data_IF_798033366095
#
_entry.id   IF_798033366095
#
_cell.length_a   1.000
_cell.length_b   1.000
_cell.length_c   1.000
_cell.angle_alpha   90.00
_cell.angle_beta   90.00
_cell.angle_gamma   90.00
#
_symmetry.space_group_name_H-M   'P 1'
#
loop_
_entity.id
_entity.type
_entity.pdbx_description
1 polymer ?
#
# COMPACT_ATOMS: atom_id res chain seq x y z
N UNK A 1 22.74 0.02 -15.95
CA UNK A 1 22.66 -0.49 -14.88
C UNK A 1 24.45 -0.66 -14.17
N UNK A 2 24.22 -0.27 -12.72
CA UNK A 2 25.54 -0.47 -11.92
C UNK A 2 25.24 -2.16 -11.60
N UNK A 3 26.72 -2.81 -12.75
CA UNK A 3 26.01 -4.20 -12.44
C UNK A 3 26.39 -4.75 -10.60
N UNK A 4 25.41 -5.73 -10.69
CA UNK A 4 25.42 -6.18 -9.13
C UNK A 4 24.36 -5.69 -8.42
N UNK A 5 23.19 -4.74 -8.37
CA UNK A 5 22.31 -4.26 -7.78
C UNK A 5 21.05 -4.75 -7.88
N UNK A 6 20.47 -5.04 -7.24
CA UNK A 6 19.13 -5.45 -7.51
C UNK A 6 18.04 -4.69 -7.18
N UNK A 7 16.85 -3.92 -7.68
CA UNK A 7 15.39 -3.44 -6.88
C UNK A 7 15.11 -4.40 -5.82
N UNK A 8 15.07 -3.98 -4.99
CA UNK A 8 13.91 -4.27 -3.49
C UNK A 8 13.10 -3.81 -3.52
N UNK A 9 11.29 -4.49 -3.49
CA UNK A 9 10.34 -3.63 -3.38
C UNK A 9 10.18 -4.49 -1.65
N UNK A 10 9.80 -3.55 -1.15
CA UNK A 10 9.88 -3.97 0.33
C UNK A 10 7.65 -3.74 0.83
N UNK A 11 7.40 -4.60 1.11
CA UNK A 11 5.81 -5.13 1.19
C UNK A 11 5.33 -5.56 2.51
N UNK A 12 4.66 -5.18 3.62
CA UNK A 12 4.02 -5.67 4.97
C UNK A 12 3.54 -6.76 4.24
N UNK A 13 3.72 -7.86 5.36
CA UNK A 13 3.22 -8.57 5.59
C UNK A 13 1.80 -9.13 5.73
N UNK A 14 1.79 -8.01 6.67
CA UNK A 14 -0.28 -8.10 6.95
C UNK A 14 -1.08 -7.19 6.21
N UNK A 15 -0.33 -5.98 6.37
CA UNK A 15 -1.28 -5.46 5.21
C UNK A 15 -1.56 -5.03 3.56
N UNK A 16 -0.22 -5.66 3.42
CA UNK A 16 -0.15 -5.94 1.66
C UNK A 16 0.11 -4.32 0.72
N UNK A 17 0.74 -3.07 2.13
CA UNK A 17 1.21 -1.94 1.38
C UNK A 17 2.27 -2.21 0.71
N UNK A 18 2.35 -1.47 -0.11
CA UNK A 18 3.97 -1.50 -0.75
C UNK A 18 4.63 -0.03 0.47
N UNK A 19 5.51 -0.81 1.39
CA UNK A 19 6.15 0.48 2.21
C UNK A 19 7.34 1.15 1.44
N UNK A 20 8.20 0.45 0.56
CA UNK A 20 9.00 1.25 -0.08
C UNK A 20 9.96 0.57 -1.26
N UNK A 21 10.90 1.25 -1.77
CA UNK A 21 11.61 0.37 -2.50
C UNK A 21 13.29 1.05 -2.29
N UNK A 22 14.34 0.09 -2.86
CA UNK A 22 15.50 0.35 -2.30
C UNK A 22 16.32 -0.60 -2.99
N UNK A 23 17.75 -0.36 -3.02
CA UNK A 23 18.38 -1.58 -3.66
C UNK A 23 19.35 -2.19 -2.75
N UNK A 24 19.63 -3.44 -3.20
CA UNK A 24 20.81 -4.61 -2.46
C UNK A 24 21.50 -5.06 -2.93
N UNK A 25 22.86 -5.53 -2.96
CA UNK A 25 23.41 -6.13 -4.06
C UNK A 25 23.44 -8.46 -3.13
N UNK A 26 24.32 -8.59 -3.27
CA UNK A 26 24.66 -9.92 -2.96
C UNK A 26 25.04 -10.38 -1.33
N UNK A 27 25.38 -9.14 -1.04
CA UNK A 27 25.82 -9.44 -0.01
C UNK A 27 24.82 -8.34 1.16
N UNK A 28 24.07 -7.72 0.87
CA UNK A 28 22.95 -7.22 1.65
C UNK A 28 22.09 -7.91 1.68
N UNK A 29 21.66 -9.07 0.06
CA UNK A 29 20.70 -10.05 0.52
C UNK A 29 21.31 -10.93 1.29
N UNK A 30 22.72 -11.69 1.89
CA UNK A 30 23.02 -12.27 2.83
C UNK A 30 22.62 -11.82 3.93
N UNK A 31 23.18 -10.90 4.26
CA UNK A 31 22.89 -9.87 5.72
C UNK A 31 21.56 -10.11 5.89
N UNK A 32 20.45 -9.79 4.83
CA UNK A 32 18.87 -9.92 5.14
C UNK A 32 18.42 -10.99 5.62
N UNK A 33 19.22 -12.20 5.09
CA UNK A 33 18.71 -13.89 5.21
C UNK A 33 19.46 -14.02 6.66
N UNK A 34 20.64 -14.11 6.74
CA UNK A 34 21.23 -13.88 8.44
C UNK A 34 20.76 -13.44 9.42
N UNK A 35 20.32 -11.93 9.13
CA UNK A 35 19.79 -11.86 10.56
C UNK A 35 18.60 -11.51 10.66
N UNK A 36 17.36 -12.26 9.56
CA UNK A 36 15.74 -11.63 9.32
C UNK A 36 15.21 -10.33 9.42
N UNK A 37 16.58 -8.98 9.26
CA UNK A 37 16.36 -7.75 9.35
C UNK A 37 16.65 -6.82 7.88
N UNK A 38 15.46 -6.38 7.13
CA UNK A 38 16.01 -5.50 6.16
C UNK A 38 17.14 -4.67 5.79
N UNK A 39 18.16 -5.29 5.07
CA UNK A 39 19.17 -4.86 5.04
C UNK A 39 19.47 -4.18 3.35
N UNK A 40 20.16 -3.39 3.14
CA UNK A 40 20.04 -2.70 1.66
C UNK A 40 21.43 -2.13 1.34
N UNK A 41 21.91 -1.56 0.44
CA UNK A 41 23.28 -1.17 -0.39
C UNK A 41 22.92 0.49 -0.64
N UNK A 42 23.69 1.34 -0.32
CA UNK A 42 23.20 2.86 -0.51
C UNK A 42 24.07 3.22 -1.70
N UNK A 43 23.68 3.77 -2.78
CA UNK A 43 24.46 4.45 -3.77
C UNK A 43 24.87 5.62 -3.88
N UNK A 44 24.42 6.21 -2.54
CA UNK A 44 24.99 7.69 -2.17
C UNK A 44 25.77 7.16 -1.26
N UNK A 45 25.70 6.65 -0.19
CA UNK A 45 26.60 6.71 0.41
C UNK A 45 28.24 5.18 0.40
N UNK A 46 27.55 5.21 -0.40
CA UNK A 46 28.63 3.53 -0.60
C UNK A 46 28.35 2.81 0.69
N UNK A 47 27.88 2.41 0.94
CA UNK A 47 27.64 1.53 2.35
C UNK A 47 26.35 0.83 2.55
N UNK A 48 26.78 -0.37 3.35
CA UNK A 48 25.16 -1.05 3.57
C UNK A 48 24.52 -0.58 5.39
N UNK A 49 23.44 -0.73 4.85
CA UNK A 49 22.24 0.01 5.85
C UNK A 49 21.25 -1.13 6.39
N UNK A 50 21.22 -0.98 7.48
CA UNK A 50 20.08 -1.88 7.80
C UNK A 50 18.79 -0.74 8.08
N UNK A 51 17.55 -1.27 7.72
CA UNK A 51 16.49 -0.25 7.82
C UNK A 51 16.29 -0.08 9.40
N UNK A 52 16.13 1.20 9.50
CA UNK A 52 15.59 1.29 10.95
C UNK A 52 16.59 1.09 12.04
N UNK A 53 17.87 1.45 11.73
CA UNK A 53 19.06 1.29 12.68
C UNK A 53 19.18 2.67 13.62
N UNK A 54 18.91 3.95 13.07
CA UNK A 54 19.36 4.87 13.56
C UNK A 54 17.99 5.51 14.20
N UNK A 55 16.39 5.07 13.85
CA UNK A 55 15.46 5.61 13.83
C UNK A 55 14.47 4.59 14.89
N UNK A 56 15.16 3.58 14.81
CA UNK A 56 14.39 1.93 15.49
C UNK A 56 13.33 1.57 14.85
N UNK A 57 12.72 2.63 13.64
CA UNK A 57 11.59 1.66 12.63
C UNK A 57 12.32 0.59 11.84
N UNK A 58 12.81 -0.50 12.48
CA UNK A 58 12.76 -1.56 12.06
C UNK A 58 12.17 -2.64 11.43
N UNK A 59 12.50 -3.42 10.15
CA UNK A 59 11.71 -4.31 9.36
C UNK A 59 12.10 -5.84 9.68
N UNK A 60 11.51 -6.53 10.28
CA UNK A 60 11.53 -8.21 10.16
C UNK A 60 11.25 -8.64 9.29
N UNK A 61 12.23 -9.15 8.34
CA UNK A 61 11.98 -9.72 6.71
C UNK A 61 11.06 -11.56 7.37
N UNK A 62 10.07 -11.85 6.82
CA UNK A 62 9.44 -12.66 6.92
C UNK A 62 9.58 -13.45 5.79
N UNK A 63 9.49 -13.19 4.37
CA UNK A 63 9.58 -13.89 3.21
C UNK A 63 10.71 -12.78 2.38
N UNK A 64 11.36 -13.89 1.14
CA UNK A 64 11.82 -12.94 0.40
C UNK A 64 12.00 -13.55 -0.88
N UNK A 65 10.53 -12.80 -1.78
CA UNK A 65 10.76 -13.47 -3.09
C UNK A 65 11.52 -13.18 -4.20
N UNK A 66 11.65 -14.12 -5.24
CA UNK A 66 11.88 -12.81 -6.89
C UNK A 66 11.29 -13.07 -7.52
N UNK A 67 10.83 -12.10 -8.16
CA UNK A 67 9.94 -12.49 -9.72
C UNK A 67 10.97 -13.25 -10.47
N UNK A 68 10.23 -13.47 -11.81
CA UNK A 68 10.65 -14.37 -13.06
C UNK A 68 11.69 -14.58 -13.79
N UNK A 69 12.61 -13.32 -14.15
CA UNK A 69 13.88 -13.40 -14.43
C UNK A 69 14.96 -13.36 -13.14
N UNK A 70 14.44 -12.61 -11.98
CA UNK A 70 15.46 -13.03 -10.80
C UNK A 70 16.16 -11.28 -10.88
N UNK A 71 15.49 -10.13 -11.37
CA UNK A 71 15.98 -9.07 -11.82
C UNK A 71 15.19 -8.24 -10.61
N UNK A 72 14.33 -8.38 -9.41
CA UNK A 72 13.84 -7.66 -8.45
C UNK A 72 13.36 -8.49 -7.23
N UNK A 73 13.76 -8.34 -6.14
CA UNK A 73 13.02 -8.71 -5.23
C UNK A 73 12.04 -8.55 -4.20
N UNK A 74 10.75 -9.05 -3.52
CA UNK A 74 9.76 -8.57 -2.87
C UNK A 74 10.87 -9.36 -1.22
N UNK A 75 10.66 -7.97 -0.67
CA UNK A 75 10.96 -8.35 0.93
C UNK A 75 9.56 -8.14 1.36
N UNK A 76 9.02 -9.57 1.98
CA UNK A 76 7.74 -8.97 3.11
C UNK A 76 8.07 -9.04 4.05
N UNK A 77 7.45 -8.31 5.14
CA UNK A 77 8.01 -7.56 6.18
C UNK A 77 6.86 -7.45 7.18
N UNK A 78 7.36 -7.41 8.76
CA UNK A 78 6.75 -6.73 9.46
C UNK A 78 7.25 -5.73 10.12
N UNK A 79 6.44 -4.09 9.53
CA UNK A 79 7.42 -3.18 10.15
C UNK A 79 7.09 -2.95 11.81
N UNK A 80 8.35 -2.51 12.13
CA UNK A 80 8.30 -1.54 13.60
C UNK A 80 7.90 -0.35 13.62
N UNK A 81 7.12 0.19 13.22
CA UNK A 81 6.81 1.38 12.54
C UNK A 81 6.61 2.12 11.36
N UNK A 82 6.95 3.41 11.31
CA UNK A 82 6.80 4.29 9.67
C UNK A 82 8.29 3.65 9.31
N UNK A 83 7.55 3.54 7.76
CA UNK A 83 8.62 3.19 7.16
C UNK A 83 9.24 4.58 6.74
N UNK A 84 8.56 5.46 6.38
CA UNK A 84 9.48 7.62 5.95
C UNK A 84 9.75 7.91 7.32
N UNK A 85 11.14 8.39 6.54
CA UNK A 85 11.56 9.28 7.02
C UNK A 85 10.98 10.90 7.53
N UNK A 86 9.61 11.03 6.73
CA UNK A 86 8.52 11.71 7.00
C UNK A 86 7.73 11.68 8.75
N UNK A 87 7.67 10.49 8.70
CA UNK A 87 6.31 9.76 9.39
C UNK A 87 5.62 8.82 9.05
N UNK A 88 5.49 8.66 7.56
CA UNK A 88 4.27 8.57 6.51
C UNK A 88 4.92 6.94 6.96
N UNK A 89 3.33 5.90 6.88
CA UNK A 89 3.46 4.54 6.96
C UNK A 89 4.32 4.44 5.61
N UNK A 90 4.38 4.56 4.33
CA UNK A 90 4.67 3.84 3.34
C UNK A 90 5.45 5.71 2.28
N UNK A 91 6.74 5.48 1.95
CA UNK A 91 6.91 5.98 1.28
C UNK A 91 5.82 6.28 0.05
N UNK A 92 5.00 5.65 -0.66
CA UNK A 92 4.24 5.97 -1.34
C UNK A 92 2.99 6.63 -1.21
N UNK A 93 3.08 7.75 -0.17
CA UNK A 93 1.95 8.40 0.39
C UNK A 93 1.29 9.60 -0.79
N UNK A 94 2.01 9.59 -1.62
CA UNK A 94 1.53 10.72 -2.64
C UNK A 94 0.97 10.09 -3.93
N UNK A 95 -0.09 10.77 -4.68
CA UNK A 95 -0.82 10.33 -5.29
C UNK A 95 -0.74 11.13 -6.91
N UNK A 96 -0.41 10.57 -7.83
CA UNK A 96 -0.83 11.67 -8.69
C UNK A 96 -1.73 11.64 -9.43
N UNK A 97 -2.28 12.93 -9.73
CA UNK A 97 -3.70 13.37 -10.15
C UNK A 97 -3.95 14.01 -11.27
N UNK A 98 -4.73 13.72 -11.98
CA UNK A 98 -4.73 14.84 -13.32
C UNK A 98 -4.19 15.88 -13.52
N UNK A 99 -4.21 16.87 -12.25
CA UNK A 99 -4.17 18.39 -11.90
C UNK A 99 -2.42 18.68 -11.85
N UNK A 100 -1.68 17.29 -11.66
CA UNK A 100 -0.27 16.99 -11.33
C UNK A 100 0.14 17.08 -12.60
N UNK A 101 -0.65 16.63 -14.10
CA UNK A 101 -0.40 16.82 -15.70
C UNK A 101 0.14 18.54 -15.96
N UNK A 102 -0.87 19.02 -15.11
CA UNK A 102 -0.91 20.57 -16.20
C UNK A 102 -0.30 21.57 -15.08
N UNK A 103 0.36 21.12 -13.90
CA UNK A 103 1.15 21.89 -12.93
C UNK A 103 2.65 21.83 -13.52
N UNK A 104 3.14 20.27 -13.60
CA UNK A 104 4.46 20.09 -14.25
C UNK A 104 4.68 18.88 -13.07
N UNK A 105 4.70 17.48 -13.58
CA UNK A 105 5.04 16.61 -12.62
C UNK A 105 6.55 16.82 -12.11
N UNK A 106 6.66 16.58 -10.59
CA UNK A 106 8.25 16.55 -9.93
C UNK A 106 8.52 14.76 -10.24
N UNK A 107 8.47 14.20 -11.29
CA UNK A 107 9.46 13.19 -11.85
C UNK A 107 10.77 13.84 -11.79
N UNK A 108 11.28 12.53 -11.09
CA UNK A 108 12.83 12.75 -11.13
C UNK A 108 13.21 12.06 -12.37
N UNK A 109 13.22 11.98 -13.35
CA UNK A 109 13.47 11.10 -14.06
C UNK A 109 15.25 10.88 -14.20
N UNK A 110 16.04 10.12 -14.05
CA UNK A 110 17.56 9.77 -13.86
C UNK A 110 17.60 10.39 -15.82
N UNK A 111 17.82 10.68 -16.17
CA UNK A 111 18.88 11.08 -17.57
C UNK A 111 19.39 10.39 -18.03
N UNK A 112 19.55 9.65 -19.42
CA UNK A 112 19.98 8.48 -19.73
C UNK A 112 21.79 8.90 -19.91
N UNK A 113 21.88 9.77 -19.45
CA UNK A 113 23.09 10.63 -20.47
C UNK A 113 24.57 10.71 -19.01
N UNK A 114 24.55 9.81 -17.53
CA UNK A 114 25.65 10.26 -16.85
C UNK A 114 25.87 8.43 -16.80
N UNK A 115 26.65 7.80 -18.08
CA UNK A 115 27.26 6.63 -18.17
C UNK A 115 27.75 6.81 -19.40
N UNK A 116 28.58 8.03 -19.14
CA UNK A 116 29.88 7.80 -20.43
C UNK A 116 30.95 9.27 -20.10
N UNK A 117 31.69 9.43 -19.84
CA UNK A 117 32.77 10.09 -20.53
C UNK A 117 32.98 11.27 -19.68
N UNK A 118 33.63 11.15 -18.72
CA UNK A 118 35.06 12.59 -18.73
C UNK A 118 35.53 12.25 -18.92
N UNK A 119 36.25 12.68 -20.16
CA UNK A 119 37.86 13.13 -20.92
C UNK A 119 38.26 14.36 -21.04
N UNK A 120 38.44 15.50 -20.24
CA UNK A 120 39.72 16.28 -20.86
C UNK A 120 40.14 16.74 -19.89
N UNK A 121 41.38 16.24 -18.94
CA UNK A 121 42.26 17.64 -18.50
C UNK A 121 41.94 18.32 -17.22
N UNK A 122 43.12 18.15 -16.50
CA UNK A 122 43.92 19.57 -16.12
C UNK A 122 45.24 18.58 -15.42
N UNK A 123 46.29 19.18 -16.08
CA UNK A 123 47.38 18.79 -15.58
C UNK A 123 48.34 19.13 -14.26
N UNK A 124 48.93 19.12 -12.83
CA UNK A 124 49.35 19.58 -12.17
C UNK A 124 49.87 18.49 -11.00
N UNK A 125 50.82 18.25 -10.75
CA UNK A 125 52.10 17.98 -9.79
C UNK A 125 51.96 17.16 -8.26
N UNK A 126 52.22 15.79 -8.25
CA UNK A 126 53.60 15.18 -7.39
C UNK A 126 54.04 15.74 -6.43
N UNK A 127 54.62 15.68 -5.61
CA UNK A 127 55.07 14.41 -5.00
C UNK A 127 54.24 13.95 -3.36
N UNK A 128 54.88 13.41 -2.44
CA UNK A 128 55.59 11.91 -2.58
C UNK A 128 55.19 10.83 -1.29
N UNK A 129 55.53 9.43 -2.09
CA UNK A 129 55.98 8.46 -0.98
C UNK A 129 55.77 7.88 0.75
N UNK A 130 55.00 7.11 0.44
CA UNK A 130 55.58 6.14 1.32
C UNK A 130 54.98 4.44 0.76
N UNK A 131 55.83 3.90 0.41
CA UNK A 131 55.98 2.41 0.57
C UNK A 131 55.72 1.47 1.68
N UNK A 132 55.02 0.23 1.59
CA UNK A 132 55.37 -1.27 2.48
C UNK A 132 53.69 -1.71 1.75
N UNK A 133 54.10 -2.85 0.75
CA UNK A 133 54.04 -3.82 0.68
C UNK A 133 53.11 -4.76 1.52
N UNK A 134 52.43 -5.77 0.68
CA UNK A 134 51.95 -7.36 0.71
C UNK A 134 51.79 -7.88 -0.25
N UNK A 135 52.10 -9.47 -0.16
CA UNK A 135 51.99 -10.25 -1.52
C UNK A 135 50.85 -11.31 -1.21
N UNK A 136 50.57 -11.47 -2.36
CA UNK A 136 49.52 -12.98 -3.15
C UNK A 136 49.91 -12.88 -3.93
N UNK A 137 50.25 -13.56 -4.98
CA UNK A 137 50.50 -14.42 -6.15
C UNK A 137 49.69 -15.66 -6.16
N UNK A 138 48.74 -15.91 -6.87
CA UNK A 138 48.13 -17.46 -7.10
C UNK A 138 47.11 -16.77 -8.25
N UNK A 139 47.38 -18.10 -9.19
CA UNK A 139 46.64 -19.08 -10.22
C UNK A 139 45.76 -18.10 -11.23
N UNK A 140 46.20 -18.36 -12.51
CA UNK A 140 45.27 -17.94 -13.78
C UNK A 140 45.44 -19.98 -14.39
N UNK A 141 43.79 -19.52 -14.80
CA UNK A 141 43.55 -20.79 -15.91
C UNK A 141 43.03 -22.39 -15.67
N UNK A 142 41.65 -22.65 -15.73
CA UNK A 142 41.53 -22.94 -17.11
C UNK A 142 40.17 -23.31 -17.43
N UNK A 143 40.27 -23.24 -18.80
CA UNK A 143 38.74 -23.56 -19.48
C UNK A 143 37.81 -24.56 -19.48
N UNK A 144 36.44 -24.65 -19.69
CA UNK A 144 35.67 -25.62 -20.53
C UNK A 144 34.20 -25.31 -20.48
N UNK A 145 33.18 -24.70 -20.89
CA UNK A 145 32.91 -25.50 -22.71
C UNK A 145 32.05 -26.55 -22.12
N UNK A 146 30.52 -26.28 -22.94
CA UNK A 146 29.65 -26.93 -23.87
C UNK A 146 28.36 -27.18 -22.55
N UNK A 147 27.33 -27.02 -23.03
CA UNK A 147 26.36 -26.79 -24.02
C UNK A 147 25.09 -28.36 -23.50
N UNK A 148 23.65 -27.57 -23.90
CA UNK A 148 22.55 -28.41 -24.01
C UNK A 148 21.18 -27.46 -23.76
N UNK A 149 20.68 -27.65 -25.25
CA UNK A 149 19.43 -27.61 -25.77
C UNK A 149 18.17 -27.98 -25.27
N UNK A 150 17.21 -28.02 -25.69
CA UNK A 150 15.69 -28.36 -26.21
C UNK A 150 14.60 -27.51 -25.20
N UNK A 151 14.16 -26.85 -24.88
CA UNK A 151 12.55 -27.14 -25.77
C UNK A 151 11.72 -27.91 -25.79
N UNK A 152 10.59 -27.91 -25.30
CA UNK A 152 9.22 -28.77 -24.99
C UNK A 152 8.10 -27.19 -24.75
N UNK A 153 7.43 -27.08 -25.49
CA UNK A 153 5.86 -26.21 -25.90
C UNK A 153 5.04 -27.63 -25.46
N UNK A 154 4.47 -27.06 -24.65
CA UNK A 154 2.80 -27.71 -25.07
C UNK A 154 1.56 -26.67 -24.84
N UNK A 155 1.00 -26.85 -25.39
CA UNK A 155 -0.80 -26.13 -26.29
C UNK A 155 -1.34 -26.80 -25.30
N UNK A 156 -2.43 -26.44 -24.28
CA UNK A 156 -3.86 -27.05 -24.11
C UNK A 156 -5.31 -26.23 -23.78
N UNK A 157 -5.65 -25.53 -24.61
CA UNK A 157 -7.13 -25.41 -24.87
C UNK A 157 -7.76 -25.82 -23.97
N UNK A 158 -8.47 -24.85 -23.13
CA UNK A 158 -9.81 -25.52 -22.34
C UNK A 158 -10.27 -24.25 -22.01
N UNK A 159 -11.61 -23.82 -22.36
CA UNK A 159 -12.61 -23.06 -21.86
C UNK A 159 -13.53 -23.27 -20.73
N UNK A 160 -13.36 -22.25 -20.06
CA UNK A 160 -14.23 -22.73 -18.44
C UNK A 160 -14.79 -21.19 -17.94
N UNK A 161 -15.66 -20.53 -18.38
CA UNK A 161 -15.93 -19.21 -17.60
C UNK A 161 -16.40 -19.30 -15.95
N UNK A 162 -15.13 -18.76 -15.54
CA UNK A 162 -14.96 -18.48 -13.63
C UNK A 162 -14.73 -16.62 -13.67
N UNK A 163 -15.48 -16.23 -13.53
CA UNK A 163 -14.93 -14.24 -13.09
C UNK A 163 -13.99 -14.37 -12.42
N UNK A 164 -12.85 -13.70 -13.21
CA UNK A 164 -11.71 -13.29 -12.71
C UNK A 164 -12.08 -12.18 -11.47
N UNK A 165 -11.89 -12.89 -10.07
CA UNK A 165 -11.95 -12.26 -9.01
C UNK A 165 -10.11 -11.30 -9.36
N UNK A 166 -10.17 -9.96 -9.99
CA UNK A 166 -9.74 -9.18 -9.66
C UNK A 166 -8.47 -8.47 -8.61
N UNK A 167 -7.54 -10.16 -8.86
CA UNK A 167 -6.82 -9.69 -7.95
C UNK A 167 -4.87 -8.49 -7.68
N UNK A 168 -5.48 -7.55 -8.65
CA UNK A 168 -4.28 -6.68 -9.03
C UNK A 168 -4.17 -5.98 -7.75
N UNK A 169 -3.34 -5.52 -7.33
CA UNK A 169 -2.80 -4.52 -5.92
C UNK A 169 -3.07 -3.36 -5.83
N UNK A 170 -4.41 -3.25 -6.18
CA UNK A 170 -5.30 -2.19 -5.38
C UNK A 170 -5.22 -2.39 -4.30
N UNK A 171 -4.20 -0.93 -3.85
CA UNK A 171 -4.82 -1.22 -1.97
C UNK A 171 -6.81 -0.95 -1.73
N UNK A 172 -6.99 -1.94 -1.42
CA UNK A 172 -8.30 -1.77 -1.10
C UNK A 172 -8.94 -0.33 -0.76
N UNK A 173 -9.73 0.10 -0.96
CA UNK A 173 -10.35 1.22 -0.49
C UNK A 173 -10.79 1.16 1.02
N UNK A 174 -11.24 0.52 1.61
CA UNK A 174 -11.02 -0.31 2.87
C UNK A 174 -9.49 -0.38 3.50
N UNK A 175 -8.57 -1.28 3.27
CA UNK A 175 -7.52 -0.96 3.91
C UNK A 175 -6.89 0.69 3.76
N UNK A 176 -7.03 1.46 2.91
CA UNK A 176 -6.41 2.92 2.70
C UNK A 176 -7.96 3.73 3.97
N UNK A 177 -8.88 3.41 3.99
CA UNK A 177 -9.75 4.13 4.95
C UNK A 177 -9.24 3.22 6.96
N UNK A 178 -8.83 2.21 6.84
CA UNK A 178 -7.93 1.57 8.19
C UNK A 178 -7.03 2.35 8.67
N UNK A 179 -5.93 2.27 7.68
CA UNK A 179 -4.79 3.17 7.28
C UNK A 179 -4.93 4.80 8.07
N UNK A 180 -5.98 5.64 7.81
CA UNK A 180 -6.68 6.34 7.57
C UNK A 180 -6.95 6.41 9.50
N UNK A 181 -7.87 6.02 10.19
CA UNK A 181 -8.09 5.69 10.88
C UNK A 181 -7.50 5.54 11.99
N UNK A 182 -6.27 5.01 12.10
CA UNK A 182 -5.55 4.45 13.07
C UNK A 182 -4.32 5.55 12.94
N UNK A 183 -4.26 6.60 12.24
CA UNK A 183 -3.39 7.98 12.22
C UNK A 183 -4.10 8.35 12.81
N UNK A 184 -5.33 8.54 12.43
CA UNK A 184 -6.18 9.55 13.60
C UNK A 184 -6.90 9.15 14.64
N UNK A 185 -6.36 7.67 15.05
CA UNK A 185 -6.62 7.21 16.60
C UNK A 185 -5.30 7.75 17.24
N UNK A 186 -3.85 7.41 16.63
CA UNK A 186 -3.05 7.75 17.24
C UNK A 186 -2.62 9.34 17.61
N UNK A 187 -3.23 10.16 16.43
CA UNK A 187 -2.11 11.33 16.13
C UNK A 187 -3.33 12.45 16.73
N UNK A 188 -4.74 12.28 16.77
CA UNK A 188 -5.92 12.95 17.69
C UNK A 188 -6.10 14.66 16.91
N UNK A 189 -6.05 14.64 15.76
CA UNK A 189 -6.03 15.85 14.84
C UNK A 189 -7.04 16.51 15.68
N UNK A 190 -6.65 18.32 16.00
CA UNK A 190 -7.72 18.44 16.37
C UNK A 190 -8.91 19.32 14.99
N UNK A 191 -10.13 19.36 15.67
CA UNK A 191 -11.66 19.75 14.36
C UNK A 191 -11.65 18.86 13.68
N UNK A 192 -10.97 17.22 13.55
CA UNK A 192 -11.55 16.48 12.97
C UNK A 192 -12.65 15.36 13.39
N UNK A 193 -13.59 15.27 12.75
CA UNK A 193 -14.76 14.51 13.26
C UNK A 193 -14.41 13.21 13.81
N UNK A 194 -13.48 12.35 13.37
CA UNK A 194 -13.11 10.93 13.84
C UNK A 194 -12.42 11.49 15.43
N UNK A 195 -11.55 12.42 15.84
CA UNK A 195 -11.29 12.89 17.07
C UNK A 195 -12.05 12.69 18.02
N UNK A 196 -12.92 13.57 17.43
CA UNK A 196 -14.08 14.10 18.32
C UNK A 196 -14.76 12.63 18.39
N UNK A 197 -15.43 11.24 18.02
CA UNK A 197 -15.48 10.19 17.77
C UNK A 197 -15.00 9.31 18.79
N UNK A 198 -13.40 9.38 18.86
CA UNK A 198 -12.53 8.52 19.69
C UNK A 198 -12.39 9.35 20.72
N UNK A 199 -12.76 10.27 21.28
CA UNK A 199 -12.50 11.30 22.58
C UNK A 199 -14.16 10.78 23.03
N UNK A 200 -15.57 10.57 22.85
CA UNK A 200 -16.22 10.30 23.36
C UNK A 200 -16.49 8.67 23.37
N UNK A 201 -15.07 7.97 23.07
CA UNK A 201 -15.15 6.55 23.24
C UNK A 201 -16.24 5.32 22.61
N UNK A 202 -16.39 4.16 22.80
CA UNK A 202 -16.85 3.43 23.01
C UNK A 202 -18.54 3.31 22.15
N UNK A 203 -19.27 4.22 23.68
CA UNK A 203 -20.55 4.44 23.55
C UNK A 203 -21.06 5.08 22.36
N UNK A 204 -20.25 6.61 22.24
CA UNK A 204 -20.66 7.26 20.94
C UNK A 204 -20.66 6.77 19.80
N UNK A 205 -19.30 5.94 19.70
CA UNK A 205 -19.42 5.18 18.40
C UNK A 205 -20.25 4.12 17.96
N UNK A 206 -20.77 3.55 18.53
CA UNK A 206 -21.62 1.85 19.20
C UNK A 206 -23.24 3.39 19.13
N UNK A 207 -23.57 4.04 19.22
CA UNK A 207 -24.63 4.90 19.14
C UNK A 207 -24.81 5.34 17.16
N UNK A 208 -23.53 5.90 16.55
CA UNK A 208 -23.35 5.93 15.58
C UNK A 208 -23.54 4.73 14.41
N UNK A 209 -23.22 3.75 14.99
CA UNK A 209 -23.02 2.41 14.55
C UNK A 209 -24.79 1.87 14.26
N UNK A 210 -25.34 1.97 15.35
CA UNK A 210 -26.97 1.48 15.55
C UNK A 210 -27.72 2.62 14.63
N UNK A 211 -27.24 4.03 14.88
CA UNK A 211 -27.95 5.00 13.54
C UNK A 211 -27.98 4.99 12.34
N UNK A 212 -26.86 4.29 11.63
CA UNK A 212 -26.58 4.13 10.09
C UNK A 212 -26.67 2.75 9.88
N UNK A 213 -26.94 1.61 10.70
CA UNK A 213 -27.68 0.60 10.40
C UNK A 213 -29.08 0.33 10.79
N UNK A 214 -29.91 1.56 10.79
CA UNK A 214 -30.74 1.31 10.68
C UNK A 214 -31.82 2.53 9.37
N UNK A 215 -30.67 2.98 9.01
CA UNK A 215 -30.87 3.96 8.02
C UNK A 215 -30.65 3.25 6.65
N UNK A 216 -29.48 2.47 6.85
CA UNK A 216 -29.48 1.35 5.54
C UNK A 216 -29.84 0.36 5.69
N UNK A 217 -31.09 -0.19 6.52
CA UNK A 217 -32.26 -0.88 5.95
C UNK A 217 -33.40 -0.01 6.03
N UNK A 218 -33.60 0.99 6.03
CA UNK A 218 -34.61 1.45 5.74
C UNK A 218 -34.27 2.03 3.54
N UNK A 219 -33.07 2.30 3.91
CA UNK A 219 -32.49 2.68 2.10
C UNK A 219 -32.65 1.44 1.45
N UNK A 220 -32.28 0.60 2.15
CA UNK A 220 -32.59 -1.11 1.07
C UNK A 220 -33.87 -1.46 0.78
N UNK A 221 -34.98 -1.21 1.71
CA UNK A 221 -36.18 -1.13 1.67
C UNK A 221 -37.22 -0.41 0.48
N UNK A 222 -36.56 1.01 0.29
CA UNK A 222 -36.62 1.99 -0.44
C UNK A 222 -36.46 1.63 -2.22
N UNK A 223 -35.00 1.02 -1.61
CA UNK A 223 -34.61 0.88 -3.01
C UNK A 223 -35.28 -0.66 -3.90
N UNK A 224 -35.61 -1.37 -2.93
CA UNK A 224 -36.07 -2.60 -3.50
C UNK A 224 -37.84 -2.32 -3.51
N UNK A 225 -38.52 -1.05 -3.71
CA UNK A 225 -39.85 -0.92 -3.67
C UNK A 225 -40.00 0.12 -4.61
N UNK A 226 -38.10 0.72 -5.19
CA UNK A 226 -38.24 1.40 -6.51
C UNK A 226 -38.53 -0.12 -7.87
N UNK A 227 -38.07 -0.84 -7.27
CA UNK A 227 -37.96 -1.37 -8.80
C UNK A 227 -39.07 -1.63 -9.75
N UNK A 228 -39.55 -1.30 -10.80
CA UNK A 228 -40.47 -1.06 -11.36
C UNK A 228 -41.85 -2.40 -12.19
N UNK A 229 -41.78 -2.72 -10.83
CA UNK A 229 -43.62 -3.62 -11.28
C UNK A 229 -44.42 -3.34 -9.95
N UNK A 230 -45.83 -2.73 -10.52
CA UNK A 230 -47.13 -2.77 -10.15
C UNK A 230 -47.15 -1.98 -8.22
N UNK A 231 -47.28 -0.76 -7.90
CA UNK A 231 -49.05 -0.36 -7.62
C UNK A 231 -48.69 0.97 -7.30
N UNK A 232 -50.08 1.48 -7.71
CA UNK A 232 -51.01 2.69 -6.73
C UNK A 232 -51.17 2.41 -5.79
N UNK A 233 -50.71 2.72 -5.07
CA UNK A 233 -51.36 2.71 -3.31
C UNK A 233 -50.72 4.07 -2.19
N UNK A 234 -50.77 5.22 -1.96
CA UNK A 234 -51.74 5.62 -1.09
C UNK A 234 -50.13 6.43 -0.08
N UNK A 235 -49.97 7.20 0.13
CA UNK A 235 -48.66 8.33 1.18
C UNK A 235 -49.26 7.49 2.53
N UNK A 236 -48.56 7.82 3.64
CA UNK A 236 -48.90 8.31 4.67
C UNK A 236 -47.09 9.37 5.02
N UNK A 237 -48.15 10.04 5.87
CA UNK A 237 -47.22 11.43 6.13
C UNK A 237 -45.90 11.28 7.21
N UNK A 238 -45.11 12.23 6.94
CA UNK A 238 -43.88 12.35 7.55
C UNK A 238 -43.34 11.16 8.88
N UNK A 239 -42.21 10.56 8.79
CA UNK A 239 -41.59 10.34 10.07
C UNK A 239 -40.30 11.72 9.88
N UNK A 240 -40.08 12.83 10.68
CA UNK A 240 -38.94 13.87 10.91
C UNK A 240 -38.24 12.88 11.67
N UNK A 241 -37.09 12.54 11.46
CA UNK A 241 -35.86 12.40 12.17
C UNK A 241 -34.80 13.71 11.62
N UNK A 242 -34.68 14.57 13.32
CA UNK A 242 -33.57 15.32 13.20
C UNK A 242 -32.15 15.20 12.44
N UNK A 243 -31.98 15.92 11.81
CA UNK A 243 -31.07 16.28 10.80
C UNK A 243 -29.90 16.67 11.97
N UNK A 244 -28.77 16.32 12.44
CA UNK A 244 -27.73 16.38 13.07
C UNK A 244 -26.38 16.14 12.45
N UNK A 245 -25.09 16.67 11.92
CA UNK A 245 -24.08 16.66 11.21
C UNK A 245 -23.80 15.27 10.42
N UNK A 246 -24.32 15.14 9.16
CA UNK A 246 -23.37 14.86 8.08
C UNK A 246 -21.83 14.95 7.87
N UNK A 247 -21.12 13.62 8.21
CA UNK A 247 -20.26 13.52 7.84
C UNK A 247 -19.24 14.40 6.81
N UNK A 248 -17.68 14.87 6.67
CA UNK A 248 -17.53 15.97 6.03
C UNK A 248 -16.74 15.45 4.78
N UNK A 249 -17.00 14.46 4.43
CA UNK A 249 -16.85 14.21 3.01
C UNK A 249 -18.36 14.27 1.74
N UNK A 250 -19.05 15.47 2.26
CA UNK A 250 -19.45 15.76 1.26
C UNK A 250 -19.00 16.70 -0.01
N UNK A 251 -17.38 16.78 0.19
CA UNK A 251 -16.62 18.17 -0.83
C UNK A 251 -15.80 17.24 -1.50
N UNK A 252 -15.96 16.81 -2.74
CA UNK A 252 -15.23 17.27 -3.92
C UNK A 252 -15.99 16.06 -5.31
N UNK A 253 -16.92 16.58 -6.26
CA UNK A 253 -17.19 16.70 -7.43
C UNK A 253 -17.84 17.86 -7.81
N UNK A 254 -17.15 18.54 -8.88
CA UNK A 254 -17.99 19.53 -9.92
C UNK A 254 -19.40 18.55 -10.40
N UNK A 255 -20.39 18.40 -9.52
CA UNK A 255 -21.72 18.32 -10.35
C UNK A 255 -22.17 17.01 -10.95
N UNK A 256 -21.63 16.02 -11.04
CA UNK A 256 -21.49 14.39 -11.54
C UNK A 256 -20.82 13.28 -10.31
N UNK A 257 -21.99 12.45 -9.93
CA UNK A 257 -21.64 11.59 -9.02
C UNK A 257 -21.37 10.49 -10.31
N UNK A 258 -20.03 10.11 -9.83
CA UNK A 258 -19.47 9.06 -10.65
C UNK A 258 -19.72 7.35 -10.75
N UNK A 259 -20.76 7.30 -10.02
CA UNK A 259 -22.08 6.60 -9.95
C UNK A 259 -23.11 6.71 -11.16
N UNK A 260 -23.32 6.47 -12.30
CA UNK A 260 -24.19 7.59 -13.20
C UNK A 260 -24.47 6.00 -13.41
N UNK A 261 -24.97 4.99 -12.92
CA UNK A 261 -25.19 3.78 -13.44
C UNK A 261 -26.10 3.14 -12.05
N UNK A 262 -26.18 3.78 -11.44
CA UNK A 262 -27.15 3.76 -9.74
C UNK A 262 -28.30 4.22 -9.61
N UNK A 263 -29.58 3.60 -9.54
CA UNK A 263 -31.11 3.91 -9.33
C UNK A 263 -30.69 4.89 -7.89
N UNK A 264 -31.76 6.34 -7.67
CA UNK A 264 -31.64 6.79 -6.69
C UNK A 264 -31.83 6.01 -5.17
N UNK A 265 -32.75 5.13 -5.13
CA UNK A 265 -32.87 3.93 -3.88
C UNK A 265 -30.79 3.51 -3.69
N UNK A 266 -30.43 2.98 -4.99
CA UNK A 266 -28.95 2.08 -4.48
C UNK A 266 -28.19 3.22 -4.48
N UNK A 267 -28.18 4.36 -4.81
CA UNK A 267 -27.26 5.60 -4.16
C UNK A 267 -27.40 5.81 -2.98
N UNK A 268 -28.72 5.85 -2.21
CA UNK A 268 -28.79 5.87 -0.66
C UNK A 268 -28.21 4.90 -0.10
N UNK A 269 -28.77 3.82 -0.50
CA UNK A 269 -28.11 2.32 0.08
C UNK A 269 -26.58 2.60 0.43
N UNK A 270 -26.09 2.51 -0.64
CA UNK A 270 -24.59 2.80 -1.00
C UNK A 270 -23.89 3.98 0.09
N UNK A 271 -24.60 5.24 0.13
CA UNK A 271 -24.18 5.99 1.21
C UNK A 271 -24.08 5.57 2.42
N UNK A 272 -25.36 5.39 2.98
CA UNK A 272 -25.57 4.59 4.42
C UNK A 272 -24.84 3.71 4.64
N UNK A 273 -24.41 2.54 3.56
CA UNK A 273 -23.90 1.25 4.11
C UNK A 273 -22.17 1.69 3.74
N UNK A 274 -21.55 2.84 3.36
CA UNK A 274 -20.55 3.34 3.47
C UNK A 274 -20.20 3.87 5.12
N UNK A 275 -21.89 4.91 5.07
CA UNK A 275 -21.13 5.58 6.72
C UNK A 275 -21.22 4.46 7.75
N UNK A 276 -21.96 3.90 7.80
CA UNK A 276 -22.06 2.51 8.92
C UNK A 276 -20.73 1.45 8.85
N UNK A 277 -20.18 1.35 7.77
CA UNK A 277 -19.00 0.23 7.67
C UNK A 277 -17.79 1.66 8.22
N UNK A 278 -17.73 2.76 7.38
CA UNK A 278 -16.92 3.45 8.80
C UNK A 278 -16.88 3.64 9.32
N UNK A 279 -18.31 3.78 10.60
CA UNK A 279 -18.25 3.61 12.40
C UNK A 279 -17.68 2.31 12.87
N UNK A 280 -18.38 1.12 11.81
CA UNK A 280 -17.74 -0.41 12.34
C UNK A 280 -16.43 -0.20 12.48
N UNK A 281 -15.75 -0.18 11.43
CA UNK A 281 -14.07 -0.12 11.60
C UNK A 281 -13.70 1.07 12.85
N UNK A 282 -13.97 2.36 13.15
CA UNK A 282 -13.75 3.14 14.11
C UNK A 282 -14.08 2.23 15.21
N UNK A 283 -15.27 1.78 15.60
CA UNK A 283 -15.77 1.00 16.65
C UNK A 283 -14.69 -0.21 16.93
N UNK A 284 -13.99 -0.68 15.80
CA UNK A 284 -13.10 -1.77 15.65
C UNK A 284 -11.99 -1.44 16.42
N UNK A 285 -11.46 -0.30 15.90
CA UNK A 285 -10.02 0.45 16.16
C UNK A 285 -10.28 0.68 17.71
N UNK A 286 -11.54 1.25 18.41
CA UNK A 286 -11.70 1.97 19.60
C UNK A 286 -11.54 0.64 20.47
N UNK A 287 -12.16 -0.73 20.07
CA UNK A 287 -12.32 -1.83 20.86
C UNK A 287 -10.85 -3.19 20.63
N UNK A 288 -9.73 -2.20 20.17
CA UNK A 288 -8.61 -2.81 20.05
C UNK A 288 -8.91 -4.13 18.68
N UNK A 289 -10.16 -4.15 18.07
CA UNK A 289 -10.17 -4.79 17.11
C UNK A 289 -9.52 -5.31 16.08
N UNK A 290 -9.23 -5.45 14.93
CA UNK A 290 -8.60 -5.28 13.50
C UNK A 290 -9.52 -5.87 12.76
N UNK A 291 -9.89 -5.25 11.11
CA UNK A 291 -10.28 -6.08 10.01
C UNK A 291 -10.02 -7.53 10.04
N UNK A 292 -8.58 -7.66 10.37
CA UNK A 292 -8.14 -8.73 10.31
C UNK A 292 -8.35 -10.48 10.64
N UNK A 293 -8.85 -9.57 12.26
CA UNK A 293 -9.52 -10.50 13.04
C UNK A 293 -11.02 -10.45 12.75
N UNK A 294 -11.52 -9.95 11.85
CA UNK A 294 -13.21 -10.39 11.46
C UNK A 294 -13.06 -11.17 10.58
N UNK A 295 -12.09 -11.14 9.42
CA UNK A 295 -11.50 -11.62 7.96
C UNK A 295 -11.53 -13.19 8.46
N UNK A 296 -10.71 -13.24 9.70
CA UNK A 296 -10.55 -14.61 10.58
C UNK A 296 -11.82 -15.57 10.92
N UNK A 297 -12.34 -14.43 11.26
CA UNK A 297 -14.33 -15.31 11.87
C UNK A 297 -15.05 -15.78 10.95
N UNK A 298 -14.95 -14.42 9.74
CA UNK A 298 -15.81 -15.04 8.19
C UNK A 298 -15.45 -16.04 7.86
N UNK A 299 -13.63 -16.98 7.47
CA UNK A 299 -13.01 -17.44 7.19
C UNK A 299 -13.46 -18.89 7.81
N UNK A 300 -13.48 -18.60 9.26
CA UNK A 300 -13.82 -19.51 9.99
C UNK A 300 -15.39 -20.50 9.59
N UNK A 301 -16.32 -19.62 9.46
CA UNK A 301 -17.95 -19.55 9.30
C UNK A 301 -17.81 -19.87 8.06
N UNK A 302 -17.23 -19.88 6.76
CA UNK A 302 -17.47 -20.17 5.61
C UNK A 302 -16.43 -20.79 4.28
N UNK A 303 -14.98 -20.99 5.05
CA UNK A 303 -14.36 -21.93 4.65
C UNK A 303 -14.09 -23.58 5.38
#
# INVERSE_FOLDING_TARGET
MQTGLVPVVVQDVETGLVLMQAYANREALKRTIGTGQAWFWSRSRQEYWRKGATSGNVMTVNEIRLDCDGDSVLYLVSPKGPACHTGATTCYFRTITPKDQAEGMRVQTASPAEAGMDTTRDTGSAPSSSTVSEAASGGVGVASSEDATADAGCSGSGGGNDREISSTGEVSILQTLWTVLESRYRDRPQGSYTTYLFEHGVDKIAKKVGEEAVEVAIAAKNAVAVSPVSREAQVPETAHVSAEAKAPWSAVTDGKSPYTDLTSGQKELSSESADLLYHLLALWKMAGVTPDDIYRVLKERHG
#
